data_IF_040081111359
#
_entry.id   IF_040081111359
#
_cell.length_a   1.000
_cell.length_b   1.000
_cell.length_c   1.000
_cell.angle_alpha   90.00
_cell.angle_beta   90.00
_cell.angle_gamma   90.00
#
_symmetry.space_group_name_H-M   'P 1'
#
loop_
_entity.id
_entity.type
_entity.pdbx_description
1 polymer ?
#
# COMPACT_ATOMS: atom_id res chain seq x y z
N UNK A 1 20.30 3.27 -16.96
CA UNK A 1 18.28 3.15 -16.67
C UNK A 1 17.77 3.85 -16.05
N UNK A 2 18.47 5.09 -15.51
CA UNK A 2 17.41 6.36 -15.59
C UNK A 2 16.71 6.72 -16.56
N UNK A 3 17.40 6.92 -17.51
CA UNK A 3 16.97 7.89 -18.73
C UNK A 3 15.61 6.71 -19.58
N UNK A 4 15.88 5.52 -19.32
CA UNK A 4 15.06 4.60 -19.56
C UNK A 4 13.43 4.73 -19.08
N UNK A 5 13.68 4.78 -17.93
CA UNK A 5 12.52 4.93 -16.66
C UNK A 5 12.37 6.68 -17.16
N UNK A 6 13.21 7.47 -17.17
CA UNK A 6 12.47 8.99 -17.35
C UNK A 6 11.68 8.86 -19.09
N UNK A 7 12.45 8.10 -20.29
CA UNK A 7 11.38 7.94 -21.30
C UNK A 7 10.15 7.19 -21.43
N UNK A 8 10.45 6.07 -20.38
CA UNK A 8 8.76 5.15 -20.08
C UNK A 8 7.73 6.35 -19.06
N UNK A 9 8.16 6.92 -18.12
CA UNK A 9 7.68 7.59 -17.77
C UNK A 9 6.80 8.81 -18.32
N UNK A 10 7.49 9.50 -19.34
CA UNK A 10 6.81 10.45 -20.46
C UNK A 10 5.95 9.91 -21.30
N UNK A 11 5.83 8.93 -21.65
CA UNK A 11 5.33 8.09 -22.76
C UNK A 11 3.84 7.89 -21.69
N UNK A 12 3.78 7.29 -20.82
CA UNK A 12 3.01 6.58 -19.89
C UNK A 12 2.11 8.30 -19.41
N UNK A 13 2.79 9.02 -18.82
CA UNK A 13 2.33 10.03 -18.25
C UNK A 13 1.10 10.74 -19.27
N UNK A 14 1.67 10.56 -20.54
CA UNK A 14 1.19 11.56 -22.17
C UNK A 14 -0.18 10.48 -22.49
N UNK A 15 0.12 9.61 -22.17
CA UNK A 15 -1.18 8.71 -22.99
C UNK A 15 -1.94 7.71 -21.94
N UNK A 16 -1.47 8.00 -20.90
CA UNK A 16 -2.66 7.17 -19.62
C UNK A 16 -3.54 8.70 -19.68
N UNK A 17 -4.82 8.42 -20.28
CA UNK A 17 -5.93 8.59 -20.09
C UNK A 17 -7.17 8.83 -18.20
N UNK A 18 -7.26 9.89 -17.96
CA UNK A 18 -7.88 9.53 -16.86
C UNK A 18 -8.05 8.02 -16.73
N UNK A 19 -8.36 7.53 -15.92
CA UNK A 19 -8.80 6.03 -15.35
C UNK A 19 -10.28 6.17 -15.98
N UNK A 20 -11.35 6.54 -15.26
CA UNK A 20 -12.76 7.15 -15.75
C UNK A 20 -12.99 7.18 -17.37
N UNK A 21 -11.99 7.94 -17.78
CA UNK A 21 -12.04 8.38 -19.37
C UNK A 21 -11.88 6.64 -19.76
N UNK A 22 -10.94 6.05 -19.35
CA UNK A 22 -10.28 4.74 -19.92
C UNK A 22 -11.93 3.72 -20.18
N UNK A 23 -12.45 3.71 -19.19
CA UNK A 23 -13.64 2.69 -18.67
C UNK A 23 -15.01 3.40 -19.11
N UNK A 24 -14.56 4.43 -19.67
CA UNK A 24 -16.09 5.36 -20.86
C UNK A 24 -15.73 4.90 -21.73
N UNK A 25 -14.48 4.59 -22.25
CA UNK A 25 -13.89 4.52 -23.84
C UNK A 25 -13.95 2.99 -23.96
N UNK A 26 -14.01 2.00 -22.62
CA UNK A 26 -14.16 0.33 -23.16
C UNK A 26 -15.20 0.03 -23.19
N UNK A 27 -16.36 1.14 -22.19
CA UNK A 27 -17.68 0.77 -22.11
C UNK A 27 -18.61 1.02 -23.55
N UNK A 28 -17.91 2.03 -24.63
CA UNK A 28 -18.67 2.20 -25.70
C UNK A 28 -18.22 1.10 -26.57
N UNK A 29 -16.61 0.56 -26.81
CA UNK A 29 -16.14 -0.38 -27.19
C UNK A 29 -16.83 -1.86 -27.25
N UNK A 30 -17.20 -2.42 -25.36
CA UNK A 30 -17.92 -3.22 -25.55
C UNK A 30 -18.76 -3.18 -25.99
N UNK A 31 -20.18 -2.18 -25.53
CA UNK A 31 -21.32 -1.76 -25.84
C UNK A 31 -21.44 -2.02 -27.34
N UNK A 32 -20.91 -1.66 -27.98
CA UNK A 32 -20.49 -2.05 -29.73
C UNK A 32 -20.17 -3.38 -30.37
N UNK A 33 -19.60 -3.74 -29.51
CA UNK A 33 -18.82 -5.29 -29.88
C UNK A 33 -20.24 -6.55 -29.45
N UNK A 34 -21.27 -5.92 -28.52
CA UNK A 34 -21.96 -6.61 -28.08
C UNK A 34 -23.14 -6.71 -28.91
N UNK A 35 -23.49 -5.40 -29.85
CA UNK A 35 -24.48 -5.02 -30.82
C UNK A 35 -23.71 -6.03 -32.00
N UNK A 36 -22.96 -5.16 -32.24
CA UNK A 36 -22.65 -6.06 -33.62
C UNK A 36 -21.77 -7.31 -33.85
N UNK A 37 -20.55 -7.43 -32.80
CA UNK A 37 -20.46 -8.84 -33.19
C UNK A 37 -21.37 -10.29 -31.64
N UNK A 38 -22.21 -9.77 -31.31
CA UNK A 38 -22.85 -10.69 -29.64
C UNK A 38 -24.11 -10.50 -30.61
N UNK A 39 -24.82 -9.66 -31.18
CA UNK A 39 -26.24 -9.62 -32.04
C UNK A 39 -27.29 -9.56 -31.06
N UNK A 40 -26.87 -8.83 -30.10
CA UNK A 40 -27.64 -8.73 -28.90
C UNK A 40 -28.05 -6.64 -29.34
N UNK A 41 -29.63 -6.63 -28.86
CA UNK A 41 -30.04 -5.29 -28.85
C UNK A 41 -29.29 -4.33 -28.13
N UNK A 42 -29.44 -3.43 -28.94
CA UNK A 42 -29.44 -2.41 -27.69
C UNK A 42 -29.77 -2.02 -26.32
N UNK A 43 -30.77 -1.95 -26.72
CA UNK A 43 -31.58 -2.16 -24.85
C UNK A 43 -31.29 -3.22 -24.17
N UNK A 44 -30.82 -4.74 -24.51
CA UNK A 44 -30.02 -6.00 -23.44
C UNK A 44 -28.49 -5.57 -23.26
N UNK A 45 -28.01 -4.47 -24.19
CA UNK A 45 -26.56 -4.62 -24.16
C UNK A 45 -26.78 -3.56 -23.03
N UNK A 46 -27.54 -2.61 -23.01
CA UNK A 46 -27.94 -1.85 -21.46
C UNK A 46 -27.87 -2.22 -20.58
N UNK A 47 -29.31 -3.42 -20.12
CA UNK A 47 -29.54 -4.28 -19.34
C UNK A 47 -28.56 -5.08 -18.52
N UNK A 48 -27.33 -5.83 -19.86
CA UNK A 48 -26.41 -6.41 -19.15
C UNK A 48 -25.23 -5.69 -18.34
N UNK A 49 -25.41 -4.22 -19.10
CA UNK A 49 -23.88 -3.15 -18.32
C UNK A 49 -24.28 -2.90 -17.33
N UNK A 50 -25.68 -2.16 -16.90
CA UNK A 50 -27.03 -1.90 -15.78
C UNK A 50 -26.33 -3.23 -14.71
N UNK A 51 -27.05 -4.04 -15.37
CA UNK A 51 -26.72 -5.64 -13.91
C UNK A 51 -25.53 -5.81 -13.69
N UNK A 52 -24.56 -5.92 -14.54
CA UNK A 52 -22.83 -5.49 -14.19
C UNK A 52 -22.26 -4.72 -13.82
N UNK A 53 -22.82 -3.70 -13.54
CA UNK A 53 -22.53 -2.06 -12.90
C UNK A 53 -22.78 -2.38 -11.53
N UNK A 54 -23.89 -2.86 -11.07
CA UNK A 54 -24.37 -3.13 -10.29
C UNK A 54 -24.03 -4.59 -9.13
N UNK A 55 -23.47 -5.41 -10.24
CA UNK A 55 -22.75 -6.60 -9.12
C UNK A 55 -21.51 -6.19 -8.72
N UNK A 56 -20.66 -4.97 -9.85
CA UNK A 56 -19.11 -4.43 -9.13
C UNK A 56 -19.57 -3.54 -8.23
N UNK A 57 -20.36 -2.70 -7.83
CA UNK A 57 -20.97 -2.41 -6.70
C UNK A 57 -20.81 -2.76 -5.58
N UNK A 58 -21.63 -3.65 -5.40
CA UNK A 58 -21.56 -4.60 -4.57
C UNK A 58 -20.31 -5.58 -3.78
N UNK A 59 -19.77 -5.85 -5.14
CA UNK A 59 -17.91 -6.49 -4.60
C UNK A 59 -17.23 -5.56 -4.06
N UNK A 60 -18.03 -4.14 -4.86
CA UNK A 60 -16.47 -3.22 -4.27
C UNK A 60 -16.71 -3.04 -2.54
N UNK A 61 -18.29 -2.68 -2.39
CA UNK A 61 -18.55 -2.35 -1.14
C UNK A 61 -18.02 -3.37 -0.47
N UNK A 62 -18.17 -4.32 -0.43
CA UNK A 62 -17.74 -5.89 0.23
C UNK A 62 -15.93 -5.75 0.51
N UNK A 63 -15.67 -5.24 -0.72
CA UNK A 63 -14.09 -5.44 -0.73
C UNK A 63 -13.86 -4.06 0.70
N UNK A 64 -14.40 -2.71 0.44
CA UNK A 64 -14.58 -1.39 0.95
C UNK A 64 -14.47 -2.10 2.63
N UNK A 65 -15.43 -2.82 3.05
CA UNK A 65 -15.65 -2.88 4.49
C UNK A 65 -14.22 -3.94 4.94
N UNK A 66 -13.73 -4.85 3.90
CA UNK A 66 -12.95 -5.87 4.67
C UNK A 66 -11.52 -4.95 4.74
N UNK A 67 -11.53 -4.11 3.49
CA UNK A 67 -10.46 -2.99 4.04
C UNK A 67 -10.70 -2.04 5.55
N UNK A 68 -11.56 -1.65 5.38
CA UNK A 68 -12.09 -0.47 6.31
C UNK A 68 -11.40 -0.94 7.90
N UNK A 69 -12.51 -2.97 7.91
CA UNK A 69 -12.45 -3.28 8.96
C UNK A 69 -10.49 -3.70 9.13
N UNK A 70 -9.83 -4.29 8.46
CA UNK A 70 -8.53 -4.18 8.75
C UNK A 70 -7.36 -3.43 8.93
N UNK A 71 -7.84 -1.88 8.41
CA UNK A 71 -7.40 -1.09 8.86
C UNK A 71 -7.90 -0.48 10.68
N UNK A 72 -8.77 -0.34 10.57
CA UNK A 72 -9.63 -0.33 12.07
C UNK A 72 -8.91 -1.43 13.58
N UNK A 73 -8.67 -2.64 12.97
CA UNK A 73 -7.98 -4.14 13.64
C UNK A 73 -6.71 -3.65 13.58
N UNK A 74 -5.45 -3.11 12.49
CA UNK A 74 -4.43 -2.77 12.54
C UNK A 74 -3.89 -1.61 13.37
N UNK A 75 -4.57 -0.58 13.77
CA UNK A 75 -5.00 0.42 14.18
C UNK A 75 -4.95 -0.31 15.75
N UNK A 76 -5.36 -1.44 16.17
CA UNK A 76 -5.96 -1.53 17.82
C UNK A 76 -4.93 -1.83 18.53
N UNK A 77 -4.67 -1.69 19.36
CA UNK A 77 -3.83 -1.13 20.47
C UNK A 77 -3.34 -2.34 20.73
N UNK A 78 -3.73 -3.92 21.06
CA UNK A 78 -3.55 -4.96 20.80
C UNK A 78 -1.98 -5.72 19.77
N UNK A 79 -3.03 -5.54 18.81
CA UNK A 79 -2.39 -5.29 17.35
C UNK A 79 -1.15 -4.37 17.01
N UNK A 80 -1.10 -3.39 17.26
CA UNK A 80 -0.05 -2.35 17.09
C UNK A 80 1.44 -2.65 18.21
N UNK A 81 0.65 -2.95 19.17
CA UNK A 81 1.84 -3.74 20.12
C UNK A 81 2.55 -4.92 19.81
N UNK A 82 2.25 -6.07 19.15
CA UNK A 82 2.26 -7.03 18.97
C UNK A 82 3.38 -6.92 17.34
N UNK A 83 2.95 -5.88 16.43
CA UNK A 83 3.97 -5.64 15.54
C UNK A 83 5.12 -4.71 16.00
N UNK A 84 4.99 -4.11 16.52
CA UNK A 84 6.14 -2.80 17.13
C UNK A 84 6.88 -4.70 18.20
N UNK A 85 6.32 -5.41 18.82
CA UNK A 85 7.32 -6.46 19.42
C UNK A 85 7.82 -7.02 18.17
N UNK A 86 7.08 -7.45 17.04
CA UNK A 86 8.08 -8.42 16.16
C UNK A 86 8.67 -7.20 15.65
N UNK A 87 9.03 -5.79 15.64
CA UNK A 87 9.90 -5.17 14.65
C UNK A 87 11.17 -5.14 15.19
N UNK A 88 11.27 -5.54 16.74
CA UNK A 88 12.59 -5.11 17.43
C UNK A 88 13.30 -6.67 17.50
N UNK A 89 12.73 -7.73 16.83
CA UNK A 89 13.57 -9.20 16.29
C UNK A 89 14.65 -8.85 15.64
N UNK A 90 14.13 -8.17 14.36
CA UNK A 90 15.50 -8.52 13.23
C UNK A 90 17.13 -7.78 13.58
N UNK A 91 18.10 -8.49 13.46
CA UNK A 91 19.40 -7.70 13.72
C UNK A 91 19.71 -7.31 12.25
N UNK A 92 19.80 -7.77 11.14
CA UNK A 92 20.05 -7.46 9.80
C UNK A 92 18.80 -7.71 9.13
N UNK A 93 19.57 -6.74 7.96
CA UNK A 93 18.82 -6.52 6.35
C UNK A 93 17.81 -7.61 6.42
N UNK A 94 18.78 -8.60 5.94
CA UNK A 94 17.63 -9.95 5.44
C UNK A 94 16.93 -10.49 6.46
N UNK A 95 17.36 -10.17 7.82
CA UNK A 95 16.09 -10.90 8.99
C UNK A 95 14.87 -9.92 8.64
N UNK A 96 15.32 -8.39 9.00
CA UNK A 96 14.19 -7.98 8.51
C UNK A 96 13.45 -7.64 7.57
N UNK A 97 14.04 -7.86 6.25
CA UNK A 97 12.69 -8.26 5.11
C UNK A 97 12.34 -9.52 5.77
N UNK A 98 12.52 -10.54 5.70
CA UNK A 98 11.45 -11.85 6.47
C UNK A 98 11.03 -11.60 6.98
N UNK A 99 10.93 -10.91 8.42
CA UNK A 99 10.17 -10.44 9.76
C UNK A 99 9.07 -9.83 8.55
N UNK A 100 9.34 -8.95 8.13
CA UNK A 100 8.37 -8.16 6.80
C UNK A 100 7.66 -8.99 6.70
N UNK A 101 7.71 -10.32 5.60
CA UNK A 101 6.81 -10.81 4.47
C UNK A 101 6.68 -11.90 5.38
N UNK A 102 6.81 -12.35 6.34
CA UNK A 102 6.27 -13.17 6.72
C UNK A 102 4.91 -12.53 7.83
N UNK A 103 5.17 -11.39 8.50
CA UNK A 103 4.24 -11.26 9.21
C UNK A 103 3.05 -10.88 8.44
N UNK A 104 3.50 -10.08 7.36
CA UNK A 104 2.52 -9.09 6.48
C UNK A 104 1.68 -10.37 5.91
N UNK A 105 2.07 -11.67 5.47
CA UNK A 105 1.94 -12.51 4.73
C UNK A 105 0.63 -13.45 6.06
N UNK A 106 0.90 -13.56 7.02
CA UNK A 106 -0.03 -14.19 8.47
C UNK A 106 -0.93 -13.25 8.30
N UNK A 107 -0.82 -12.05 8.24
CA UNK A 107 -1.70 -11.08 8.70
C UNK A 107 -2.85 -10.67 7.25
N UNK A 108 -2.40 -10.91 6.34
CA UNK A 108 -2.77 -11.18 4.91
C UNK A 108 -3.92 -12.41 4.64
N UNK A 109 -3.59 -13.58 5.65
CA UNK A 109 -4.48 -15.00 5.62
C UNK A 109 -5.54 -14.61 6.44
N UNK A 110 -5.08 -13.99 7.75
CA UNK A 110 -6.35 -13.78 8.32
C UNK A 110 -7.57 -12.66 7.72
N UNK A 111 -7.06 -11.62 7.00
CA UNK A 111 -7.95 -10.94 6.43
C UNK A 111 -6.98 -9.94 5.21
N UNK A 112 -6.94 -10.50 3.91
CA UNK A 112 -6.73 -9.62 2.91
C UNK A 112 -6.40 -7.66 3.70
N UNK A 113 -7.38 -7.31 3.96
CA UNK A 113 -7.21 -5.87 4.11
C UNK A 113 -6.29 -5.66 5.19
N UNK A 114 -6.17 -6.79 6.32
CA UNK A 114 -5.42 -6.67 7.81
C UNK A 114 -3.83 -6.59 7.38
N UNK A 115 -3.38 -7.81 5.77
CA UNK A 115 -2.24 -7.96 5.43
C UNK A 115 -1.70 -6.72 5.29
N UNK A 116 -2.28 -6.03 4.08
CA UNK A 116 -1.93 -4.96 3.60
C UNK A 116 -1.54 -3.59 4.16
N UNK A 117 -2.46 -3.65 5.21
CA UNK A 117 -2.57 -2.15 6.31
C UNK A 117 -1.68 -2.77 7.32
N UNK A 118 -1.40 -3.82 8.24
CA UNK A 118 -0.49 -4.46 9.23
C UNK A 118 0.85 -4.65 8.56
N UNK A 119 0.79 -5.08 7.35
CA UNK A 119 2.26 -5.06 6.68
C UNK A 119 3.10 -3.56 6.32
N UNK A 120 2.27 -2.77 6.21
CA UNK A 120 3.15 -1.14 5.90
C UNK A 120 3.24 -0.39 7.25
N UNK A 121 2.75 -0.84 8.03
CA UNK A 121 2.77 -0.63 8.90
C UNK A 121 4.56 -1.54 9.92
N UNK A 122 4.24 -2.83 9.91
CA UNK A 122 5.75 -3.40 10.53
C UNK A 122 6.99 -2.72 9.59
N UNK A 123 6.43 -2.85 8.09
CA UNK A 123 7.59 -2.48 7.92
C UNK A 123 8.28 -1.14 7.97
N UNK A 124 7.41 0.10 8.35
CA UNK A 124 7.78 1.35 8.85
C UNK A 124 8.46 0.94 10.37
N UNK A 125 7.88 0.72 10.77
CA UNK A 125 8.10 -0.27 12.55
C UNK A 125 9.80 -0.75 12.39
N UNK A 126 9.83 -1.72 11.81
CA UNK A 126 11.15 -2.13 11.11
C UNK A 126 12.43 -1.02 10.62
N UNK A 127 12.04 -0.07 10.03
CA UNK A 127 12.97 0.39 9.37
C UNK A 127 13.01 1.78 10.43
N UNK A 128 11.79 2.25 11.44
CA UNK A 128 12.56 2.85 12.48
C UNK A 128 13.44 2.25 13.22
N UNK A 129 13.44 1.33 13.64
CA UNK A 129 14.01 0.31 14.61
C UNK A 129 15.61 0.27 14.14
N UNK A 130 15.80 -0.14 12.55
CA UNK A 130 17.43 0.00 12.05
C UNK A 130 17.93 1.41 12.02
N UNK A 131 16.80 2.65 11.95
CA UNK A 131 17.59 3.55 11.67
C UNK A 131 18.17 4.13 13.14
N UNK A 132 17.31 3.74 14.29
CA UNK A 132 17.56 4.24 15.35
C UNK A 132 19.31 3.86 15.78
N UNK A 133 19.59 2.80 15.39
CA UNK A 133 21.12 1.65 15.60
C UNK A 133 21.90 2.57 15.03
N UNK A 134 21.15 2.95 13.37
CA UNK A 134 22.47 3.94 12.77
C UNK A 134 23.21 5.36 13.23
N UNK A 135 21.61 6.00 13.62
CA UNK A 135 22.21 7.35 14.56
C UNK A 135 22.38 7.07 15.59
N UNK A 136 22.38 6.09 16.67
CA UNK A 136 23.70 6.08 17.89
C UNK A 136 24.85 5.11 17.53
N UNK A 137 24.97 5.01 16.25
CA UNK A 137 26.14 4.70 15.84
C UNK A 137 27.13 5.51 15.56
N UNK A 138 26.41 6.58 14.78
CA UNK A 138 27.01 7.84 14.62
C UNK A 138 27.27 9.35 15.22
N UNK A 139 26.31 8.94 16.39
CA UNK A 139 26.86 10.13 17.10
C UNK A 139 27.74 10.23 17.81
N UNK A 140 28.49 11.40 17.10
CA UNK A 140 30.27 11.58 17.82
C UNK A 140 29.92 11.79 19.23
N UNK A 141 30.53 10.75 20.13
CA UNK A 141 30.93 11.55 21.75
C UNK A 141 31.23 12.78 21.95
N UNK A 142 31.21 13.46 20.83
CA UNK A 142 32.36 14.45 21.51
C UNK A 142 31.98 15.97 21.40
N UNK A 143 30.41 16.11 21.22
CA UNK A 143 30.24 17.47 21.56
C UNK A 143 29.75 17.94 22.82
N UNK A 144 29.51 17.04 23.73
CA UNK A 144 29.00 17.49 25.24
C UNK A 144 30.16 17.64 26.47
N UNK A 145 31.17 18.38 26.11
CA UNK A 145 32.02 18.34 27.46
C UNK A 145 32.78 19.64 27.09
N UNK A 146 32.50 20.97 27.00
CA UNK A 146 32.82 22.11 26.75
C UNK A 146 31.46 23.42 27.63
N UNK A 147 30.45 23.10 28.01
CA UNK A 147 29.80 24.21 28.68
C UNK A 147 30.12 24.08 30.20
N UNK A 148 31.27 23.03 31.03
CA UNK A 148 30.99 22.81 32.56
C UNK A 148 32.32 23.36 32.93
N UNK A 149 32.84 24.42 33.12
CA UNK A 149 33.89 25.08 33.64
C UNK A 149 33.92 26.68 33.16
N UNK A 150 33.73 27.51 33.97
CA UNK A 150 34.15 28.41 34.71
C UNK A 150 33.12 29.40 35.49
N UNK A 151 33.45 28.97 36.98
CA UNK A 151 33.16 29.70 37.95
C UNK A 151 34.28 30.98 38.26
N UNK A 152 34.54 32.02 38.40
CA UNK A 152 35.48 33.11 38.76
C UNK A 152 35.46 34.06 37.44
N UNK A 153 34.68 35.12 37.12
CA UNK A 153 35.22 36.44 37.39
C UNK A 153 33.88 37.18 37.81
#
# INVERSE_FOLDING_TARGET
>A
MRTLSRSLNILVEKHLPSAFLFALILTIIAAAMGVFLGGVSVPEVANMWYAGFWNFLEFGMQMVVVLVTGYALAKAPLVNRLLAKFATIPKTQFAALTVVMVVSAILGIISWGLGFVGGTIIAIEVASAHRQLISASWSPRHTQRSSLRSPCL
#
